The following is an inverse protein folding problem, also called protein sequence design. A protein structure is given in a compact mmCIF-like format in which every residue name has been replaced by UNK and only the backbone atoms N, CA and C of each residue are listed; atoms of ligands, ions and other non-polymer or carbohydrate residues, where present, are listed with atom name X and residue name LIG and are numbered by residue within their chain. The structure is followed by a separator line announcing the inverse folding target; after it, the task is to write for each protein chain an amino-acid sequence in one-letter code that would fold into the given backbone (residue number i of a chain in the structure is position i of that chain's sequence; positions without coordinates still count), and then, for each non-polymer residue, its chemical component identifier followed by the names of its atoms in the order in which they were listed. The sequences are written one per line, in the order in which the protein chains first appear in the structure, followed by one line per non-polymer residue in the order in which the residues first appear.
data_IF_576676513976
#
_entry.id   IF_576676513976
#
_cell.length_a   1.000
_cell.length_b   1.000
_cell.length_c   1.000
_cell.angle_alpha   90.00
_cell.angle_beta   90.00
_cell.angle_gamma   90.00
#
_symmetry.space_group_name_H-M   'P 1'
#
loop_
_entity.id
_entity.type
_entity.pdbx_description
1 polymer ?
#
# COMPACT_ATOMS: atom_id res chain seq x y z
N UNK A 1 -9.42 -19.64 5.21
CA UNK A 1 -8.09 -19.73 5.10
C UNK A 1 -7.06 -18.30 5.58
N UNK A 2 -7.84 -17.46 6.94
CA UNK A 2 -7.50 -16.29 6.77
C UNK A 2 -6.99 -16.06 8.82
N UNK A 3 -6.63 -17.15 9.40
CA UNK A 3 -6.11 -16.98 10.42
C UNK A 3 -4.92 -16.81 11.14
N UNK A 4 -4.44 -16.23 10.48
CA UNK A 4 -2.96 -15.67 10.97
C UNK A 4 -2.54 -14.20 10.84
N UNK A 5 -3.58 -13.00 10.54
CA UNK A 5 -3.49 -11.29 10.92
C UNK A 5 -3.40 -11.07 12.08
N UNK A 6 -4.13 -12.17 13.00
CA UNK A 6 -4.45 -11.48 14.57
C UNK A 6 -2.97 -11.90 15.32
N UNK A 7 -1.90 -12.81 14.64
CA UNK A 7 -0.64 -12.91 15.40
C UNK A 7 0.43 -11.68 14.97
N UNK A 8 -0.22 -11.61 13.77
CA UNK A 8 0.86 -9.63 13.27
C UNK A 8 0.61 -9.08 14.16
N UNK A 9 -0.51 -8.93 14.31
CA UNK A 9 -1.43 -7.89 14.96
C UNK A 9 -0.83 -7.68 16.32
N UNK A 10 -0.63 -8.87 17.03
CA UNK A 10 -0.43 -9.09 18.32
C UNK A 10 1.06 -8.40 18.63
N UNK A 11 2.18 -8.71 17.39
CA UNK A 11 3.37 -8.58 17.66
C UNK A 11 3.71 -6.74 17.16
N UNK A 12 3.03 -5.99 16.45
CA UNK A 12 3.07 -5.02 15.90
C UNK A 12 2.02 -3.82 16.90
N UNK A 13 1.66 -4.45 17.43
CA UNK A 13 0.16 -3.60 18.90
C UNK A 13 1.21 -2.48 19.56
N UNK A 14 2.81 -2.72 19.90
CA UNK A 14 3.65 -2.28 20.98
C UNK A 14 5.01 -1.88 20.53
N UNK A 15 5.26 -1.39 18.89
CA UNK A 15 6.60 -0.64 19.00
C UNK A 15 6.28 0.07 18.28
N UNK A 16 6.61 1.23 18.13
CA UNK A 16 6.67 2.71 17.37
C UNK A 16 7.33 2.04 16.24
N UNK A 17 8.69 1.97 16.00
CA UNK A 17 9.61 1.05 15.24
C UNK A 17 8.59 0.86 14.15
N UNK A 18 8.11 -0.51 14.50
CA UNK A 18 7.32 -1.20 13.30
C UNK A 18 6.34 -0.37 12.64
N UNK A 19 5.24 0.26 13.02
CA UNK A 19 4.77 1.66 12.20
C UNK A 19 6.09 2.59 11.14
N UNK A 20 6.51 2.66 11.79
CA UNK A 20 7.93 3.62 10.81
C UNK A 20 8.04 2.63 10.05
N UNK A 21 9.09 1.72 10.24
CA UNK A 21 9.33 1.00 9.33
C UNK A 21 8.40 0.54 8.06
N UNK A 22 6.92 0.10 8.51
CA UNK A 22 6.00 -0.39 7.31
C UNK A 22 5.79 1.22 6.70
N UNK A 23 5.70 1.95 7.01
CA UNK A 23 5.32 3.25 6.17
C UNK A 23 6.59 3.54 5.10
N UNK A 24 7.72 3.25 5.53
CA UNK A 24 8.78 3.34 4.93
C UNK A 24 9.31 2.14 3.66
N UNK A 25 8.33 1.02 4.20
CA UNK A 25 8.62 -0.18 3.16
C UNK A 25 7.51 0.37 2.20
N UNK A 26 6.42 0.71 2.31
CA UNK A 26 5.18 0.93 2.04
C UNK A 26 5.77 2.20 0.75
N UNK A 27 6.51 3.18 1.05
CA UNK A 27 6.87 4.49 0.71
C UNK A 27 8.12 3.57 -0.87
N UNK A 28 9.18 2.76 -0.49
CA UNK A 28 9.55 1.81 -1.25
C UNK A 28 8.89 1.49 -2.09
N UNK A 29 7.64 0.68 -1.71
CA UNK A 29 7.23 -0.48 -2.69
C UNK A 29 6.34 0.69 -3.89
N UNK A 30 5.86 1.95 -3.35
CA UNK A 30 5.31 3.22 -4.43
C UNK A 30 5.84 3.25 -5.42
N UNK A 31 7.58 4.21 -4.84
CA UNK A 31 7.90 4.24 -5.90
C UNK A 31 8.60 2.77 -7.01
N UNK A 32 9.20 1.80 -6.29
CA UNK A 32 9.25 0.70 -7.22
C UNK A 32 8.06 0.64 -8.16
N UNK A 33 6.66 0.45 -7.74
CA UNK A 33 5.78 0.76 -8.51
C UNK A 33 5.26 1.60 -9.31
N UNK A 34 5.65 2.99 -9.86
CA UNK A 34 5.60 4.07 -9.82
C UNK A 34 4.57 3.81 -11.54
N UNK A 35 3.80 4.31 -11.91
CA UNK A 35 2.94 4.67 -12.73
C UNK A 35 3.77 5.25 -14.11
N UNK A 36 3.95 4.65 -15.07
CA UNK A 36 4.38 5.55 -16.30
C UNK A 36 3.45 6.17 -16.66
N UNK A 37 3.59 6.89 -18.01
CA UNK A 37 2.89 8.16 -18.45
C UNK A 37 1.73 7.09 -18.96
N UNK A 38 1.92 6.55 -19.39
CA UNK A 38 1.13 5.49 -20.28
C UNK A 38 -0.42 4.59 -19.49
N UNK A 39 0.37 4.71 -17.91
CA UNK A 39 -0.83 4.55 -16.55
C UNK A 39 -0.77 2.63 -16.41
N UNK A 40 0.87 2.38 -16.58
CA UNK A 40 1.46 1.35 -16.67
C UNK A 40 2.34 1.04 -15.37
N UNK A 41 2.24 -0.26 -14.49
CA UNK A 41 3.13 -0.26 -13.56
C UNK A 41 4.35 -0.31 -14.37
N UNK A 42 5.39 0.63 -13.41
CA UNK A 42 6.70 0.10 -14.43
C UNK A 42 7.66 -1.13 -13.65
N UNK A 43 7.26 -1.63 -12.59
CA UNK A 43 7.90 -2.77 -12.05
C UNK A 43 7.03 -3.71 -12.75
N UNK A 44 5.68 -4.16 -12.78
CA UNK A 44 5.12 -5.39 -13.14
C UNK A 44 5.07 -5.62 -14.73
N UNK A 45 5.70 -5.09 -15.28
CA UNK A 45 5.76 -5.53 -16.50
C UNK A 45 4.68 -5.19 -17.40
N UNK A 46 4.91 -5.51 -19.10
CA UNK A 46 3.72 -4.80 -20.21
C UNK A 46 2.35 -5.79 -19.96
N UNK A 47 2.65 -6.42 -19.06
CA UNK A 47 1.68 -7.32 -18.85
C UNK A 47 0.20 -6.36 -18.04
N UNK A 48 0.47 -5.61 -17.28
CA UNK A 48 -0.22 -4.34 -16.39
C UNK A 48 -0.54 -3.29 -16.81
N UNK A 49 -0.22 -2.90 -18.41
CA UNK A 49 -0.69 -1.72 -19.23
C UNK A 49 -1.88 -1.45 -19.30
N UNK A 50 -2.89 -1.88 -18.95
CA UNK A 50 -4.70 -1.90 -19.07
C UNK A 50 -5.08 -1.53 -17.58
N UNK A 51 -4.30 -2.27 -16.78
CA UNK A 51 -5.15 -2.70 -15.07
C UNK A 51 -4.42 -2.16 -13.98
N UNK A 52 -4.83 -1.42 -12.97
CA UNK A 52 -3.59 -0.97 -11.77
C UNK A 52 -3.14 -2.68 -11.24
N UNK A 53 -1.99 -2.23 -11.08
CA UNK A 53 -1.66 -3.39 -9.83
C UNK A 53 -1.55 -3.23 -8.52
N UNK A 54 -1.53 -4.36 -8.12
CA UNK A 54 -1.61 -5.15 -6.81
C UNK A 54 -1.56 -3.82 -5.63
N UNK A 55 -0.33 -3.60 -5.98
CA UNK A 55 0.13 -2.65 -5.07
C UNK A 55 -0.89 -1.46 -4.88
N UNK A 56 -0.65 -0.87 -6.23
CA UNK A 56 -1.36 0.27 -6.48
C UNK A 56 -3.34 0.18 -5.69
N UNK A 57 -3.63 -0.93 -6.11
CA UNK A 57 -5.15 -1.20 -5.43
C UNK A 57 -5.27 -1.47 -4.36
N UNK A 58 -4.09 -2.02 -3.32
CA UNK A 58 -4.04 -1.83 -2.17
C UNK A 58 -4.04 -0.28 -1.26
N UNK A 59 -3.22 0.06 -2.28
CA UNK A 59 -2.72 1.81 -1.59
C UNK A 59 -4.00 2.53 -1.69
N UNK A 60 -4.62 2.61 -2.91
CA UNK A 60 -5.73 3.10 -3.50
C UNK A 60 -6.87 3.21 -1.97
N UNK A 61 -6.99 1.77 -1.78
CA UNK A 61 -8.20 1.71 -0.91
C UNK A 61 -8.10 1.97 0.73
N UNK A 62 -6.51 1.43 0.91
CA UNK A 62 -6.44 2.01 2.48
C UNK A 62 -6.11 3.38 2.89
N UNK A 63 -4.88 3.88 1.76
CA UNK A 63 -4.64 5.34 2.18
C UNK A 63 -5.47 6.81 1.54
N UNK A 64 -5.92 6.09 0.11
CA UNK A 64 -6.68 7.34 -0.53
C UNK A 64 -8.07 7.68 0.50
N UNK A 65 -8.40 6.23 0.75
CA UNK A 65 -10.01 6.49 0.96
C UNK A 65 -10.09 7.29 2.28
N UNK A 66 -8.84 7.32 3.28
CA UNK A 66 -8.84 8.33 4.33
C UNK A 66 -8.90 9.24 4.49
N UNK A 67 -8.73 10.57 3.35
CA UNK A 67 -8.46 11.77 3.14
C UNK A 67 -10.12 12.36 3.07
N UNK A 68 -11.10 11.56 2.74
CA UNK A 68 -12.62 12.30 2.48
C UNK A 68 -12.96 12.04 4.15
N UNK A 69 -12.43 11.33 5.20
CA UNK A 69 -13.09 11.24 6.58
C UNK A 69 -12.64 12.15 7.34
N UNK A 70 -11.33 13.07 6.61
CA UNK A 70 -10.48 14.71 7.80
C UNK A 70 -10.45 15.64 7.12
N UNK A 71 -12.00 15.98 6.85
CA UNK A 71 -12.32 17.40 6.37
C UNK A 71 -13.74 18.04 7.34
N UNK A 72 -13.82 17.50 8.39
CA UNK A 72 -14.69 18.08 9.17
C UNK A 72 -14.31 17.44 10.42
N UNK A 73 -13.55 18.39 11.14
CA UNK A 73 -13.60 18.39 12.84
C UNK A 73 -12.68 20.11 13.17
#
# INVERSE_FOLDING_TARGET
MFGDLTRLEAGASGNPGSTAMLVDAWRVLLELHETTESGACRACGPRWRRRMCSVWRVAVVYFVRHERGYSGA
#
